data_IF_971714807878
#
_entry.id   IF_971714807878
#
_cell.length_a   1.000
_cell.length_b   1.000
_cell.length_c   1.000
_cell.angle_alpha   90.00
_cell.angle_beta   90.00
_cell.angle_gamma   90.00
#
_symmetry.space_group_name_H-M   'P 1'
#
loop_
_entity.id
_entity.type
_entity.pdbx_description
1 polymer ?
#
# COMPACT_ATOMS: atom_id res chain seq x y z
N UNK A 1 -21.64 7.23 -7.08
CA UNK A 1 -20.50 6.96 -5.61
C UNK A 1 -19.42 6.33 -5.65
N UNK A 2 -19.03 5.52 -6.21
CA UNK A 2 -17.96 4.58 -6.42
C UNK A 2 -16.54 5.07 -7.00
N UNK A 3 -17.46 5.51 -8.62
CA UNK A 3 -16.52 6.25 -9.79
C UNK A 3 -15.66 7.30 -9.18
N UNK A 4 -16.53 8.27 -7.90
CA UNK A 4 -15.44 9.26 -7.47
C UNK A 4 -14.64 8.80 -6.43
N UNK A 5 -15.18 7.61 -5.62
CA UNK A 5 -14.76 7.79 -4.43
C UNK A 5 -13.31 6.54 -4.55
N UNK A 6 -13.80 5.29 -5.28
CA UNK A 6 -12.12 4.99 -5.74
C UNK A 6 -10.92 5.43 -6.78
N UNK A 7 -11.27 6.25 -7.72
CA UNK A 7 -10.94 6.75 -8.51
C UNK A 7 -10.03 8.12 -7.82
N UNK A 8 -10.30 9.55 -7.13
CA UNK A 8 -10.02 10.48 -6.67
C UNK A 8 -8.73 10.05 -5.64
N UNK A 9 -8.69 8.87 -4.91
CA UNK A 9 -7.92 8.57 -3.99
C UNK A 9 -6.11 8.19 -4.50
N UNK A 10 -6.65 7.77 -6.06
CA UNK A 10 -5.18 7.51 -6.69
C UNK A 10 -4.81 8.69 -7.20
N UNK A 11 -5.45 9.98 -7.81
CA UNK A 11 -5.40 10.89 -7.71
C UNK A 11 -4.83 11.58 -6.73
N UNK A 12 -4.85 11.66 -5.78
CA UNK A 12 -4.77 12.24 -4.46
C UNK A 12 -3.03 11.10 -3.66
N UNK A 13 -3.18 10.47 -3.98
CA UNK A 13 -1.84 9.45 -3.69
C UNK A 13 -0.55 9.95 -4.78
N UNK A 14 -1.16 10.41 -6.24
CA UNK A 14 -0.23 10.43 -6.66
C UNK A 14 0.50 12.34 -7.04
N UNK A 15 -0.14 13.02 -6.46
CA UNK A 15 -0.10 14.82 -6.27
C UNK A 15 0.89 14.68 -4.77
N UNK A 16 0.83 13.60 -4.06
CA UNK A 16 1.45 13.28 -2.74
C UNK A 16 2.93 12.73 -3.13
N UNK A 17 2.99 11.50 -4.05
CA UNK A 17 4.08 10.89 -4.92
C UNK A 17 5.05 11.89 -5.41
N UNK A 18 4.43 12.52 -6.13
CA UNK A 18 5.25 13.51 -6.35
C UNK A 18 6.07 14.61 -5.60
N UNK A 19 4.91 15.38 -5.24
CA UNK A 19 5.57 15.72 -3.56
C UNK A 19 6.46 15.11 -2.77
N UNK A 20 6.43 13.98 -2.51
CA UNK A 20 7.58 12.78 -1.34
C UNK A 20 8.20 13.04 -1.78
N UNK A 21 8.78 12.39 -3.01
CA UNK A 21 9.98 12.09 -3.94
C UNK A 21 10.56 13.59 -4.25
N UNK A 22 10.28 14.58 -4.48
CA UNK A 22 10.79 16.42 -4.98
C UNK A 22 11.35 16.97 -3.25
N UNK A 23 11.10 16.41 -2.25
CA UNK A 23 11.27 16.49 -0.71
C UNK A 23 12.88 16.18 -0.71
N UNK A 24 13.84 16.81 0.20
CA UNK A 24 15.19 16.46 0.56
C UNK A 24 14.74 15.38 1.71
N UNK A 25 15.78 14.35 1.14
CA UNK A 25 15.89 12.71 2.51
C UNK A 25 14.71 11.72 1.63
N UNK A 26 13.46 11.92 0.72
CA UNK A 26 12.90 11.09 0.32
C UNK A 26 13.54 9.96 0.08
N UNK A 27 14.63 9.71 -0.72
CA UNK A 27 15.79 8.52 -1.20
C UNK A 27 15.94 7.43 0.41
N UNK A 28 16.27 8.56 1.65
CA UNK A 28 16.44 7.47 2.88
C UNK A 28 15.46 7.06 3.40
N UNK A 29 14.55 7.48 3.05
CA UNK A 29 12.82 6.91 3.71
C UNK A 29 12.37 5.42 2.82
N UNK A 30 12.56 5.82 1.25
CA UNK A 30 12.56 4.55 0.27
C UNK A 30 13.74 3.59 0.39
N UNK A 31 14.64 4.18 0.78
CA UNK A 31 15.99 2.95 0.74
C UNK A 31 15.28 1.98 1.62
N UNK A 32 15.13 2.87 3.16
CA UNK A 32 15.01 2.00 4.28
C UNK A 32 13.28 0.63 3.98
N UNK A 33 12.64 1.19 3.23
CA UNK A 33 11.69 0.26 2.68
C UNK A 33 12.09 -0.74 1.73
N UNK A 34 12.89 -0.38 1.07
CA UNK A 34 13.15 -1.64 -0.08
C UNK A 34 14.59 -2.14 0.61
N UNK A 35 15.12 -1.57 1.60
CA UNK A 35 16.21 -2.57 2.24
C UNK A 35 15.96 -3.82 2.86
N UNK A 36 15.83 -5.62 2.71
CA UNK A 36 15.46 -6.55 2.96
C UNK A 36 16.28 -6.88 4.61
N UNK A 37 15.51 -7.48 5.09
CA UNK A 37 16.16 -8.23 6.29
C UNK A 37 15.56 -9.37 6.21
N UNK A 38 16.24 -10.10 5.84
CA UNK A 38 16.20 -11.69 5.35
C UNK A 38 16.32 -12.21 6.60
N UNK A 39 16.89 -12.42 7.48
CA UNK A 39 17.02 -12.52 9.00
C UNK A 39 15.57 -12.26 9.30
N UNK A 40 14.78 -11.78 8.96
CA UNK A 40 13.35 -11.26 9.57
C UNK A 40 12.43 -12.77 9.03
N UNK A 41 12.59 -12.94 8.29
CA UNK A 41 11.94 -14.39 7.62
C UNK A 41 12.34 -15.98 8.33
N UNK A 42 12.89 -15.83 9.19
CA UNK A 42 12.92 -16.95 9.77
C UNK A 42 11.85 -16.51 11.13
N UNK A 43 11.32 -15.46 11.42
CA UNK A 43 10.60 -15.38 12.34
C UNK A 43 8.81 -15.22 12.25
N UNK A 44 8.32 -16.15 13.17
CA UNK A 44 7.36 -17.33 12.46
C UNK A 44 5.70 -15.92 12.38
N UNK A 45 6.06 -14.31 13.79
CA UNK A 45 5.62 -13.60 13.38
C UNK A 45 5.26 -12.70 12.32
N UNK A 46 6.32 -12.83 11.71
CA UNK A 46 6.32 -12.20 10.49
C UNK A 46 5.21 -12.76 9.22
N UNK A 47 5.23 -14.02 9.33
CA UNK A 47 4.43 -14.41 8.43
C UNK A 47 2.75 -14.52 9.00
N UNK A 48 2.76 -14.35 10.42
CA UNK A 48 1.52 -14.43 10.95
C UNK A 48 0.66 -12.85 10.46
N UNK A 49 1.36 -11.95 10.59
CA UNK A 49 1.16 -10.36 10.07
C UNK A 49 1.22 -10.50 9.23
N UNK A 50 1.79 -10.89 7.98
CA UNK A 50 2.05 -10.49 6.23
C UNK A 50 0.44 -11.32 6.28
N UNK A 51 -0.14 -12.61 6.76
CA UNK A 51 -1.10 -13.31 6.70
C UNK A 51 -2.56 -12.35 6.86
N UNK A 52 -2.48 -12.12 7.98
CA UNK A 52 -3.58 -11.40 8.44
C UNK A 52 -4.02 -9.85 7.81
N UNK A 53 -2.70 -9.35 7.54
CA UNK A 53 -2.70 -8.08 6.21
C UNK A 53 -3.42 -8.55 5.19
N UNK A 54 -3.03 -9.94 4.62
CA UNK A 54 -3.54 -10.00 3.35
C UNK A 54 -5.14 -10.18 3.65
N UNK A 55 -5.91 -10.94 4.98
CA UNK A 55 -7.27 -11.01 4.69
C UNK A 55 -7.92 -9.85 5.09
N UNK A 56 -7.33 -8.93 6.09
CA UNK A 56 -7.80 -7.46 6.22
C UNK A 56 -8.05 -6.63 5.10
N UNK A 57 -6.69 -6.55 4.15
CA UNK A 57 -6.74 -5.90 2.49
C UNK A 57 -7.73 -6.25 1.30
N UNK A 58 -8.25 -7.27 1.79
CA UNK A 58 -8.85 -7.84 0.41
C UNK A 58 -10.41 -7.94 1.34
N UNK A 59 -10.53 -7.74 2.81
CA UNK A 59 -11.86 -8.14 3.59
C UNK A 59 -12.36 -9.31 3.22
N UNK A 60 -11.33 -10.63 2.92
CA UNK A 60 -11.77 -11.57 3.15
C UNK A 60 -12.76 -12.08 4.66
N UNK A 61 -13.53 -13.12 4.57
CA UNK A 61 -14.36 -13.75 5.53
C UNK A 61 -15.20 -12.57 6.18
N UNK A 62 -15.58 -11.42 5.38
CA UNK A 62 -16.72 -10.24 6.18
C UNK A 62 -18.17 -10.34 4.85
N UNK A 63 -17.79 -11.43 3.67
CA UNK A 63 -19.51 -11.46 3.31
C UNK A 63 -19.68 -10.32 2.30
N UNK A 64 -19.03 -9.43 2.00
CA UNK A 64 -18.95 -8.21 1.13
C UNK A 64 -18.74 -8.71 -0.31
N UNK A 65 -18.11 -9.57 -0.56
CA UNK A 65 -17.41 -9.97 -1.73
C UNK A 65 -18.25 -10.68 -2.48
N UNK A 66 -18.90 -11.55 -1.33
CA UNK A 66 -20.14 -12.45 -1.73
C UNK A 66 -21.19 -12.10 -2.24
N UNK A 67 -21.48 -10.69 -1.16
CA UNK A 67 -22.71 -9.76 -2.08
C UNK A 67 -22.55 -9.35 -3.12
N UNK A 68 -21.46 -8.68 -3.69
CA UNK A 68 -20.97 -8.57 -4.77
C UNK A 68 -21.12 -9.27 -6.14
N UNK A 69 -20.06 -10.31 -6.02
CA UNK A 69 -20.90 -11.25 -6.81
C UNK A 69 -21.92 -11.98 -6.86
N UNK A 70 -22.67 -11.84 -6.07
CA UNK A 70 -24.42 -12.68 -5.88
C UNK A 70 -25.22 -11.70 -7.24
N UNK A 71 -24.80 -10.42 -7.53
CA UNK A 71 -25.47 -9.58 -8.37
C UNK A 71 -24.44 -9.24 -10.19
N UNK A 72 -24.02 -10.36 -10.31
CA UNK A 72 -23.17 -10.25 -11.48
C UNK A 72 -24.15 -11.61 -12.17
N UNK A 73 -23.94 -11.45 -13.36
CA UNK A 73 -24.34 -12.70 -14.48
C UNK A 73 -23.79 -13.67 -13.83
N UNK A 74 -24.55 -15.09 -14.56
CA UNK A 74 -24.15 -16.19 -14.69
C UNK A 74 -23.11 -16.11 -15.27
N UNK A 75 -22.94 -16.13 -16.50
CA UNK A 75 -21.62 -16.28 -17.40
C UNK A 75 -20.80 -15.30 -17.10
N UNK A 76 -20.09 -14.76 -15.86
CA UNK A 76 -19.49 -13.89 -15.58
C UNK A 76 -17.90 -14.23 -15.24
N UNK A 77 -16.80 -13.84 -15.93
CA UNK A 77 -15.93 -14.48 -16.16
C UNK A 77 -15.14 -13.92 -14.94
N UNK A 78 -15.62 -14.70 -13.26
CA UNK A 78 -14.94 -13.94 -12.63
C UNK A 78 -13.33 -14.25 -11.70
N UNK A 79 -13.04 -15.55 -12.56
CA UNK A 79 -11.28 -16.07 -12.38
C UNK A 79 -10.23 -14.38 -12.75
N UNK A 80 -11.01 -13.77 -14.01
CA UNK A 80 -9.94 -12.96 -14.62
C UNK A 80 -10.16 -11.48 -13.75
N UNK A 81 -11.69 -11.31 -12.60
CA UNK A 81 -12.05 -10.44 -12.29
C UNK A 81 -11.22 -10.09 -10.68
N UNK A 82 -10.71 -11.52 -10.19
CA UNK A 82 -10.14 -11.74 -9.05
C UNK A 82 -8.55 -11.56 -9.58
N UNK A 83 -8.31 -11.99 -10.18
CA UNK A 83 -6.73 -11.35 -10.81
C UNK A 83 -6.83 -10.20 -10.80
N UNK A 84 -7.06 -9.33 -11.47
CA UNK A 84 -6.84 -8.04 -11.87
C UNK A 84 -7.49 -7.18 -10.31
N UNK A 85 -8.23 -7.49 -9.37
CA UNK A 85 -8.37 -7.38 -8.29
C UNK A 85 -7.24 -7.65 -7.34
N UNK A 86 -6.39 -8.80 -7.18
CA UNK A 86 -5.81 -9.16 -6.74
C UNK A 86 -4.12 -8.37 -7.09
N UNK A 87 -3.52 -8.16 -7.94
CA UNK A 87 -2.81 -7.25 -9.00
C UNK A 87 -3.05 -5.69 -8.43
N UNK A 88 -4.19 -4.74 -8.59
CA UNK A 88 -4.28 -3.91 -8.01
C UNK A 88 -4.40 -3.68 -6.80
N UNK A 89 -5.20 -4.68 -6.16
CA UNK A 89 -4.56 -4.24 -4.73
C UNK A 89 -3.13 -4.32 -4.26
N UNK A 90 -2.34 -5.47 -4.64
CA UNK A 90 -0.85 -5.78 -4.47
C UNK A 90 -0.23 -4.36 -4.95
N UNK A 91 -0.56 -3.85 -5.96
CA UNK A 91 0.00 -2.41 -6.46
C UNK A 91 -0.24 -1.33 -5.82
N UNK A 92 -1.05 -1.12 -5.51
CA UNK A 92 -1.76 -0.10 -4.16
C UNK A 92 -1.17 -0.30 -3.02
N UNK A 93 -0.92 -1.53 -2.75
CA UNK A 93 -0.59 -0.98 -1.41
C UNK A 93 0.66 -0.78 -1.60
N UNK A 94 1.94 -1.19 -2.23
CA UNK A 94 3.20 -0.86 -2.80
C UNK A 94 3.63 0.51 -2.76
N UNK A 95 2.18 0.91 -4.13
CA UNK A 95 2.38 2.45 -4.35
C UNK A 95 2.05 3.25 -2.98
N UNK A 96 1.10 3.21 -2.23
CA UNK A 96 1.06 3.65 -0.77
C UNK A 96 2.08 3.53 -0.27
N UNK A 97 2.95 2.50 -0.27
CA UNK A 97 4.24 2.33 1.11
C UNK A 97 4.99 3.24 0.69
N UNK A 98 5.31 3.20 -1.06
CA UNK A 98 6.47 4.65 -1.11
C UNK A 98 6.02 5.78 -1.36
N UNK A 99 5.04 6.04 -1.28
CA UNK A 99 4.45 7.94 -0.91
C UNK A 99 4.61 8.02 0.79
N UNK A 100 4.05 6.98 1.27
CA UNK A 100 4.43 7.09 3.02
C UNK A 100 5.85 7.25 3.53
N UNK A 101 6.21 6.58 2.68
CA UNK A 101 7.92 5.96 3.17
C UNK A 101 9.28 7.60 2.52
N UNK A 102 8.48 7.89 1.29
CA UNK A 102 8.94 9.12 0.92
C UNK A 102 8.72 10.75 1.74
N UNK A 103 8.06 10.41 2.13
CA UNK A 103 7.47 11.16 3.40
C UNK A 103 8.19 11.42 4.67
N UNK A 104 8.20 10.20 5.26
CA UNK A 104 9.06 9.84 6.57
C UNK A 104 10.81 10.15 6.17
N UNK A 105 10.77 10.07 5.20
CA UNK A 105 12.34 10.04 4.93
C UNK A 105 12.60 11.54 4.86
N UNK A 106 12.03 12.32 4.49
CA UNK A 106 12.04 14.06 4.53
C UNK A 106 11.99 14.31 5.99
N UNK A 107 10.54 13.63 6.82
CA UNK A 107 11.02 13.90 7.75
C UNK A 107 12.08 13.57 9.19
N UNK A 108 12.22 12.60 8.53
CA UNK A 108 13.91 11.67 9.35
C UNK A 108 14.67 12.82 9.16
N UNK A 109 14.96 13.55 7.99
CA UNK A 109 16.43 14.03 7.65
C UNK A 109 15.94 15.34 8.37
N UNK A 110 14.73 15.81 8.15
CA UNK A 110 14.83 17.58 8.37
C UNK A 110 14.80 17.18 9.94
N UNK A 111 14.43 16.16 10.87
CA UNK A 111 14.61 15.73 12.65
C UNK A 111 15.98 15.94 12.51
N UNK A 112 17.05 15.77 11.70
CA UNK A 112 18.35 15.24 12.25
C UNK A 112 18.94 16.51 11.89
N UNK A 113 18.99 17.36 10.64
CA UNK A 113 18.86 18.55 10.94
C UNK A 113 18.68 19.96 11.52
N UNK A 114 17.36 19.72 12.32
CA UNK A 114 17.38 20.61 13.07
C UNK A 114 17.64 20.39 14.99
N UNK A 115 18.27 19.40 15.18
CA UNK A 115 18.36 18.53 16.12
C UNK A 115 20.21 18.80 16.03
N UNK A 116 20.64 19.05 15.25
CA UNK A 116 22.16 19.94 14.72
C UNK A 116 22.33 20.95 14.77
N UNK A 117 21.06 21.84 14.40
CA UNK A 117 21.73 23.15 14.48
C UNK A 117 20.94 23.99 15.95
N UNK A 118 20.54 22.89 17.28
CA UNK A 118 19.87 23.29 18.45
C UNK A 118 21.76 23.19 19.10
#
# INVERSE_FOLDING_TARGET
VVYFTSLFPYIVLTIFFIRGVTLKGASVGLAHMYTPKLEKLLEPRVWLDAATQVFYSFGLAFGSLIAFGSYNPPDNHCVRDVILVSFCNAFTAIYASAVVFAILGFKAVSNVDNCLAA
#
